data_IF_224109166280
#
_entry.id   IF_224109166280
#
_cell.length_a   1.000
_cell.length_b   1.000
_cell.length_c   1.000
_cell.angle_alpha   90.00
_cell.angle_beta   90.00
_cell.angle_gamma   90.00
#
_symmetry.space_group_name_H-M   'P 1'
#
loop_
_entity.id
_entity.type
_entity.pdbx_description
1 polymer ?
#
# COMPACT_ATOMS: atom_id res chain seq x y z
N UNK A 1 -15.36 -19.80 -13.17
CA UNK A 1 -15.15 -18.42 -13.72
C UNK A 1 -13.53 -18.43 -13.90
N UNK A 2 -12.29 -18.61 -14.45
CA UNK A 2 -11.13 -18.07 -14.33
C UNK A 2 -10.84 -16.86 -13.81
N UNK A 3 -10.10 -16.71 -12.57
CA UNK A 3 -9.61 -15.41 -12.14
C UNK A 3 -9.21 -14.78 -13.20
N UNK A 4 -9.67 -13.75 -13.96
CA UNK A 4 -8.80 -12.68 -14.35
C UNK A 4 -8.17 -11.35 -13.75
N UNK A 5 -7.29 -12.20 -12.77
CA UNK A 5 -6.28 -10.91 -12.53
C UNK A 5 -6.14 -9.85 -13.43
N UNK A 6 -6.24 -8.78 -13.77
CA UNK A 6 -5.50 -7.90 -14.49
C UNK A 6 -4.48 -8.26 -14.02
N UNK A 7 -3.30 -7.82 -14.94
CA UNK A 7 -1.96 -8.60 -15.18
C UNK A 7 -0.94 -8.05 -13.86
N UNK A 8 -1.66 -8.95 -12.31
CA UNK A 8 -0.77 -9.87 -11.17
C UNK A 8 -0.67 -10.91 -11.11
N UNK A 9 1.05 -11.37 -11.16
CA UNK A 9 1.13 -12.98 -11.76
C UNK A 9 1.25 -13.39 -12.91
N UNK A 10 2.98 -13.45 -13.02
CA UNK A 10 3.02 -14.25 -14.04
C UNK A 10 4.73 -14.35 -13.37
N UNK A 11 5.10 -15.58 -12.65
CA UNK A 11 6.11 -16.17 -12.69
C UNK A 11 6.82 -16.94 -10.70
N UNK A 12 6.06 -18.37 -11.25
CA UNK A 12 6.12 -19.06 -10.25
C UNK A 12 6.89 -20.20 -10.93
N UNK A 13 8.21 -20.54 -10.18
CA UNK A 13 9.16 -21.65 -10.12
C UNK A 13 9.60 -21.92 -8.97
N UNK A 14 8.94 -23.06 -8.29
CA UNK A 14 10.03 -24.11 -7.43
C UNK A 14 11.09 -23.71 -6.59
N UNK A 15 10.74 -24.62 -5.37
CA UNK A 15 11.83 -25.05 -4.19
C UNK A 15 11.05 -25.50 -3.27
N UNK A 16 11.37 -26.68 -2.23
CA UNK A 16 10.59 -27.35 -1.58
C UNK A 16 10.90 -26.59 0.08
N UNK A 17 10.11 -26.99 0.80
CA UNK A 17 9.71 -27.31 2.51
C UNK A 17 11.20 -28.19 2.82
N UNK A 18 11.74 -27.57 4.05
CA UNK A 18 12.30 -28.20 4.95
C UNK A 18 11.96 -28.06 6.24
N UNK A 19 11.07 -28.77 7.04
CA UNK A 19 11.34 -28.53 8.24
C UNK A 19 12.19 -29.07 9.40
N UNK A 20 12.41 -28.06 10.49
CA UNK A 20 13.26 -29.14 11.73
C UNK A 20 12.81 -28.55 12.74
N UNK A 21 12.31 -29.85 13.87
CA UNK A 21 11.63 -29.73 15.08
C UNK A 21 12.64 -29.35 16.10
N UNK A 22 12.42 -28.76 17.43
CA UNK A 22 12.69 -28.85 18.59
C UNK A 22 13.85 -29.52 19.20
N UNK A 23 14.36 -28.29 20.30
CA UNK A 23 14.26 -28.46 21.81
C UNK A 23 15.21 -27.63 22.72
N UNK A 24 14.70 -27.51 23.86
CA UNK A 24 16.00 -27.73 24.94
C UNK A 24 16.15 -26.25 25.47
N UNK A 25 15.13 -26.53 26.67
CA UNK A 25 15.22 -25.54 28.27
C UNK A 25 16.72 -25.35 28.14
N UNK A 26 17.12 -24.00 29.12
CA UNK A 26 17.52 -23.97 30.42
C UNK A 26 17.83 -22.54 31.25
N UNK A 27 16.94 -22.32 32.19
CA UNK A 27 17.79 -21.73 33.47
C UNK A 27 17.71 -22.28 34.08
N UNK A 28 18.90 -21.87 35.30
CA UNK A 28 18.57 -21.04 36.40
C UNK A 28 19.82 -20.25 36.71
N UNK A 29 20.13 -18.96 37.38
CA UNK A 29 20.82 -18.82 38.35
C UNK A 29 19.87 -17.46 39.10
N UNK A 30 19.87 -17.68 40.26
CA UNK A 30 19.50 -16.37 41.40
C UNK A 30 20.46 -15.66 41.96
N UNK A 31 21.16 -14.20 42.16
CA UNK A 31 21.24 -14.33 43.02
C UNK A 31 21.02 -12.03 43.79
N UNK A 32 20.37 -12.26 44.80
CA UNK A 32 19.97 -11.47 45.31
C UNK A 32 20.90 -9.85 45.49
N UNK A 33 20.43 -8.97 45.76
CA UNK A 33 21.08 -7.59 45.94
C UNK A 33 20.19 -6.19 46.14
N UNK A 34 19.50 -5.99 46.87
CA UNK A 34 19.23 -4.42 47.29
C UNK A 34 18.93 -3.44 46.48
N UNK A 35 17.43 -3.06 46.59
CA UNK A 35 16.70 -1.71 46.43
C UNK A 35 17.76 -0.35 46.50
N UNK A 36 18.17 -0.25 45.05
CA UNK A 36 18.24 1.55 45.09
C UNK A 36 17.06 2.06 43.95
N UNK A 37 16.56 2.98 44.66
CA UNK A 37 15.30 3.49 44.16
C UNK A 37 15.82 4.20 42.72
N UNK A 38 15.79 3.45 41.56
CA UNK A 38 16.06 4.17 40.38
C UNK A 38 14.81 4.83 39.99
N UNK A 39 15.10 6.36 39.84
CA UNK A 39 14.14 6.90 39.24
C UNK A 39 13.91 6.69 37.58
N UNK A 40 12.80 6.17 37.31
CA UNK A 40 12.20 5.60 36.05
C UNK A 40 11.88 6.91 35.01
N UNK A 41 12.77 8.04 35.24
CA UNK A 41 12.52 9.03 34.13
C UNK A 41 12.53 7.99 32.71
N UNK A 42 11.20 7.74 32.13
CA UNK A 42 11.55 7.05 30.54
C UNK A 42 12.40 7.93 29.91
N UNK A 43 13.71 7.51 29.52
CA UNK A 43 14.26 7.88 28.12
C UNK A 43 13.65 8.71 27.49
N UNK A 44 14.18 10.23 27.79
CA UNK A 44 13.72 11.06 26.55
C UNK A 44 13.85 11.31 25.54
N UNK A 45 13.56 10.82 24.31
CA UNK A 45 13.52 10.24 22.95
C UNK A 45 14.24 11.40 22.62
N UNK A 46 15.31 11.31 22.07
CA UNK A 46 16.57 12.32 21.35
C UNK A 46 15.40 13.36 20.03
N UNK A 47 15.41 14.18 20.38
CA UNK A 47 14.63 15.35 19.09
C UNK A 47 15.45 14.52 17.84
N UNK A 48 14.15 14.73 16.83
CA UNK A 48 14.64 14.58 15.40
C UNK A 48 16.15 15.57 14.79
N UNK A 49 16.73 15.05 13.73
CA UNK A 49 17.76 16.07 13.52
C UNK A 49 16.71 16.74 12.29
N UNK A 50 17.61 17.96 12.70
CA UNK A 50 17.02 18.78 11.80
C UNK A 50 17.22 18.44 9.99
N UNK A 51 15.86 18.47 9.47
CA UNK A 51 15.68 18.04 7.71
C UNK A 51 15.60 19.31 6.89
N UNK A 52 16.72 18.88 5.22
CA UNK A 52 16.46 19.87 4.99
C UNK A 52 15.15 19.61 3.41
N UNK A 53 15.24 20.85 2.88
CA UNK A 53 13.59 20.85 1.95
C UNK A 53 14.04 19.17 1.06
N UNK A 54 12.38 18.59 0.77
CA UNK A 54 12.75 17.90 -0.16
C UNK A 54 12.91 18.28 -1.46
N UNK A 55 14.00 16.97 -2.41
CA UNK A 55 14.20 17.69 -3.58
C UNK A 55 12.43 17.61 -4.83
N UNK A 56 12.35 18.53 -5.69
CA UNK A 56 10.97 18.79 -6.36
C UNK A 56 10.98 17.25 -7.03
N UNK A 57 11.95 16.57 -7.43
CA UNK A 57 11.98 15.21 -7.94
C UNK A 57 11.11 14.06 -7.26
N UNK A 58 11.55 14.42 -5.56
CA UNK A 58 10.38 13.42 -5.59
C UNK A 58 8.92 13.64 -5.14
N UNK A 59 8.21 14.65 -5.24
CA UNK A 59 6.77 15.10 -6.01
C UNK A 59 6.52 14.17 -7.27
N UNK A 60 7.46 14.57 -8.24
CA UNK A 60 7.29 13.96 -9.52
C UNK A 60 7.49 11.68 -9.81
N UNK A 61 8.01 11.50 -8.42
CA UNK A 61 8.55 10.12 -8.36
C UNK A 61 7.45 9.60 -7.78
N UNK A 62 6.46 10.33 -7.09
CA UNK A 62 5.43 10.05 -6.43
C UNK A 62 3.77 10.09 -7.16
N UNK A 63 4.03 11.35 -7.74
CA UNK A 63 3.46 11.30 -9.26
C UNK A 63 2.77 9.91 -10.01
N UNK A 64 3.93 9.91 -10.37
CA UNK A 64 4.48 8.24 -11.32
C UNK A 64 3.81 7.24 -10.80
N UNK A 65 4.07 6.91 -9.52
CA UNK A 65 3.46 5.96 -8.71
C UNK A 65 1.80 5.45 -8.71
N UNK A 66 1.44 7.23 -8.41
CA UNK A 66 0.03 7.26 -8.09
C UNK A 66 -1.04 6.92 -9.63
N UNK A 67 -0.03 7.84 -10.57
CA UNK A 67 -0.61 7.79 -12.28
C UNK A 67 -0.28 6.08 -13.01
N UNK A 68 0.24 5.19 -12.13
CA UNK A 68 0.78 4.06 -12.46
C UNK A 68 1.75 3.73 -13.43
N UNK A 69 3.11 4.76 -13.66
CA UNK A 69 4.00 5.08 -13.98
C UNK A 69 5.22 4.42 -13.49
N UNK A 70 4.90 3.13 -13.10
CA UNK A 70 5.63 2.63 -12.01
C UNK A 70 7.06 2.37 -12.36
N UNK A 71 7.73 1.84 -13.41
CA UNK A 71 9.00 2.02 -14.33
C UNK A 71 9.89 3.16 -14.21
N UNK A 72 9.07 4.05 -14.62
CA UNK A 72 9.34 5.77 -14.46
C UNK A 72 9.59 6.30 -13.05
N UNK A 73 8.55 6.44 -12.18
CA UNK A 73 8.81 6.10 -11.03
C UNK A 73 9.90 5.63 -10.10
N UNK A 74 10.32 4.44 -10.18
CA UNK A 74 11.34 3.61 -10.37
C UNK A 74 13.07 4.60 -10.52
N UNK A 75 13.22 4.70 -11.73
CA UNK A 75 13.80 5.90 -12.16
C UNK A 75 14.26 7.18 -11.56
N UNK A 76 13.07 7.61 -10.73
CA UNK A 76 13.03 8.65 -10.63
C UNK A 76 13.35 8.78 -8.72
N UNK A 77 13.07 8.11 -7.76
CA UNK A 77 13.12 7.48 -6.41
C UNK A 77 13.87 6.77 -6.25
N UNK A 78 14.72 6.01 -6.80
CA UNK A 78 15.76 5.20 -6.55
C UNK A 78 17.45 6.16 -6.27
N UNK A 79 17.67 7.12 -7.12
CA UNK A 79 18.58 7.83 -6.85
C UNK A 79 18.40 8.69 -5.55
N UNK A 80 16.90 9.38 -5.45
CA UNK A 80 17.04 9.60 -3.95
C UNK A 80 17.10 9.16 -2.98
N UNK A 81 16.52 7.94 -3.65
CA UNK A 81 16.04 6.63 -2.12
C UNK A 81 18.09 6.49 -1.83
N UNK A 82 18.66 5.27 -2.74
CA UNK A 82 20.29 5.44 -2.84
C UNK A 82 21.00 6.39 -2.09
N UNK A 83 20.90 7.83 -2.82
CA UNK A 83 21.78 8.40 -2.67
C UNK A 83 21.95 10.16 -1.44
N UNK A 84 20.62 9.81 -0.89
CA UNK A 84 20.41 11.20 -0.05
C UNK A 84 20.44 10.28 1.41
N UNK A 85 21.30 10.01 2.03
CA UNK A 85 21.59 9.17 3.07
C UNK A 85 22.11 10.50 4.24
N UNK A 86 22.35 11.45 4.73
CA UNK A 86 22.89 12.29 5.17
C UNK A 86 21.85 12.58 6.48
N UNK A 87 22.19 12.49 7.78
CA UNK A 87 20.84 13.02 9.01
C UNK A 87 19.82 14.38 8.45
N UNK A 88 20.26 15.08 7.67
CA UNK A 88 19.39 16.04 6.82
C UNK A 88 18.62 15.98 5.99
N UNK A 89 18.50 14.72 5.62
CA UNK A 89 18.11 14.39 3.77
C UNK A 89 17.12 12.61 4.81
N UNK A 90 17.17 12.78 5.79
CA UNK A 90 16.21 11.00 5.77
C UNK A 90 14.48 11.25 5.32
N UNK A 91 14.47 12.62 5.65
CA UNK A 91 12.76 12.65 5.14
C UNK A 91 12.90 12.37 3.81
N UNK A 92 13.40 13.07 2.84
CA UNK A 92 13.35 12.49 1.69
C UNK A 92 13.42 11.00 0.89
N UNK A 93 14.84 10.54 1.61
CA UNK A 93 15.30 9.69 1.35
C UNK A 93 14.13 8.12 2.04
N UNK A 94 13.36 8.31 3.05
CA UNK A 94 12.34 8.05 3.79
C UNK A 94 11.34 7.63 2.90
N UNK A 95 10.63 9.13 2.68
CA UNK A 95 9.46 9.07 1.40
C UNK A 95 10.13 8.51 0.01
N UNK A 96 11.01 8.65 -0.51
CA UNK A 96 11.46 8.08 -1.50
C UNK A 96 11.50 6.39 -1.45
N UNK A 97 11.70 5.84 -0.48
CA UNK A 97 11.97 4.28 0.21
C UNK A 97 10.47 4.06 0.08
N UNK A 98 9.43 4.70 0.54
CA UNK A 98 8.49 3.70 1.11
C UNK A 98 7.48 3.65 -0.41
N UNK A 99 7.43 5.29 -1.40
CA UNK A 99 6.85 5.04 -2.61
C UNK A 99 7.67 4.13 -3.51
N UNK A 100 9.25 3.90 -3.03
CA UNK A 100 9.80 2.90 -4.64
C UNK A 100 9.41 1.69 -4.15
N UNK A 101 8.97 1.14 -2.94
CA UNK A 101 8.70 0.13 -2.12
C UNK A 101 7.22 -0.60 -2.78
N UNK A 102 6.42 0.58 -3.08
CA UNK A 102 4.97 0.46 -3.63
C UNK A 102 5.03 0.42 -4.77
N UNK A 103 6.42 0.99 -5.91
CA UNK A 103 6.14 1.12 -7.22
C UNK A 103 6.92 -0.49 -7.62
N UNK A 104 7.76 -0.40 -6.73
CA UNK A 104 8.44 -2.35 -6.92
C UNK A 104 7.44 -3.32 -6.75
N UNK A 105 6.41 -2.96 -5.49
CA UNK A 105 5.46 -4.26 -5.75
C UNK A 105 4.90 -4.70 -6.87
N UNK A 106 4.43 -3.39 -7.28
CA UNK A 106 3.73 -3.81 -8.90
C UNK A 106 4.67 -4.04 -10.22
N UNK A 107 5.96 -4.11 -10.00
CA UNK A 107 6.57 -4.55 -11.22
C UNK A 107 7.62 -5.97 -10.46
N UNK A 108 8.47 -5.53 -10.02
CA UNK A 108 8.84 -6.93 -9.23
C UNK A 108 9.17 -7.03 -7.38
N UNK A 109 8.21 -7.25 -7.17
CA UNK A 109 7.48 -7.14 -5.76
C UNK A 109 9.00 -7.60 -4.45
N UNK A 110 9.88 -8.27 -4.81
CA UNK A 110 10.86 -8.75 -4.11
C UNK A 110 12.35 -8.03 -4.03
N UNK A 111 12.20 -6.26 -5.00
CA UNK A 111 12.77 -5.44 -4.90
C UNK A 111 11.96 -4.41 -3.79
N UNK A 112 10.78 -4.61 -3.68
CA UNK A 112 10.32 -3.81 -2.65
C UNK A 112 10.62 -3.86 -1.21
N UNK A 113 11.58 -4.59 -0.61
CA UNK A 113 11.55 -5.05 0.80
C UNK A 113 12.67 -4.55 1.27
N UNK A 114 13.74 -4.36 0.51
CA UNK A 114 14.88 -2.90 0.96
C UNK A 114 13.99 -1.69 1.16
N UNK A 115 13.93 -1.37 0.64
CA UNK A 115 13.17 0.39 0.34
C UNK A 115 12.12 0.48 1.75
N UNK A 116 11.22 -0.66 1.67
CA UNK A 116 10.23 -0.75 2.43
C UNK A 116 10.74 -0.88 4.18
N UNK A 117 11.95 -1.44 4.09
CA UNK A 117 12.80 -1.53 5.54
C UNK A 117 13.09 -0.32 6.20
N UNK A 118 14.23 0.28 4.67
CA UNK A 118 14.58 1.87 5.01
C UNK A 118 13.59 2.61 5.27
N UNK A 119 12.42 2.80 4.43
CA UNK A 119 11.92 4.07 4.86
C UNK A 119 11.37 3.84 6.65
N UNK A 120 10.49 2.71 7.18
CA UNK A 120 10.79 2.35 8.87
C UNK A 120 11.63 2.77 9.68
N UNK A 121 13.10 2.41 8.99
CA UNK A 121 14.46 2.98 9.80
C UNK A 121 13.81 4.67 10.40
N UNK A 122 13.70 5.35 8.67
CA UNK A 122 13.66 7.03 8.84
C UNK A 122 12.43 7.39 9.30
N UNK A 123 11.40 6.62 9.20
CA UNK A 123 9.83 6.83 10.32
C UNK A 123 10.71 6.89 11.47
N UNK A 124 11.20 5.83 12.20
CA UNK A 124 11.52 5.64 13.80
C UNK A 124 12.28 6.84 13.77
N UNK A 125 13.26 7.77 12.96
CA UNK A 125 14.18 8.47 13.52
C UNK A 125 13.35 10.20 13.44
N UNK A 126 12.77 9.96 12.49
CA UNK A 126 11.99 11.45 12.63
C UNK A 126 10.86 11.55 13.06
N UNK A 127 9.85 10.39 13.31
CA UNK A 127 8.75 11.05 13.83
C UNK A 127 7.49 12.02 13.47
N UNK A 128 7.99 11.86 12.08
CA UNK A 128 6.95 12.74 11.11
C UNK A 128 6.11 11.89 9.99
N UNK A 129 4.79 12.11 10.39
CA UNK A 129 3.64 11.73 10.54
C UNK A 129 3.45 10.85 8.97
N UNK A 130 3.83 11.50 7.62
CA UNK A 130 4.09 11.28 6.23
C UNK A 130 4.81 10.39 5.98
N UNK A 131 6.26 10.60 6.73
CA UNK A 131 7.49 9.60 6.69
C UNK A 131 6.50 8.35 6.96
N UNK A 132 6.07 8.43 7.92
CA UNK A 132 5.57 7.19 8.82
C UNK A 132 4.45 6.07 8.49
N UNK A 133 3.72 7.08 7.22
CA UNK A 133 2.48 6.99 6.80
C UNK A 133 2.98 6.36 5.59
N UNK A 134 4.08 6.61 4.90
CA UNK A 134 4.88 6.42 3.37
C UNK A 134 5.56 5.33 3.57
N UNK A 135 6.19 4.97 5.09
CA UNK A 135 6.48 3.36 5.12
C UNK A 135 5.94 2.49 5.52
N UNK A 136 5.04 2.83 6.39
CA UNK A 136 3.55 1.54 6.12
C UNK A 136 2.87 1.61 5.25
N UNK A 137 3.12 2.41 4.17
CA UNK A 137 2.25 2.31 3.14
C UNK A 137 3.61 1.28 2.00
N UNK A 138 4.51 1.82 2.14
CA UNK A 138 5.33 0.57 1.39
C UNK A 138 5.51 -0.80 1.97
N UNK A 139 5.56 -1.00 3.06
CA UNK A 139 5.74 -1.96 3.69
C UNK A 139 4.39 -2.84 3.93
N UNK A 140 3.06 -2.50 3.57
CA UNK A 140 1.72 -3.46 3.48
C UNK A 140 1.51 -3.57 1.63
N UNK A 141 2.30 -2.86 0.97
CA UNK A 141 2.14 -3.42 -0.43
C UNK A 141 3.19 -4.18 -0.58
N UNK A 142 4.36 -4.39 -0.17
CA UNK A 142 5.26 -5.95 -0.36
C UNK A 142 4.56 -7.18 0.44
N UNK A 143 3.99 -6.57 1.40
CA UNK A 143 2.70 -7.67 2.29
C UNK A 143 2.05 -8.05 1.01
N UNK A 144 1.13 -7.45 0.36
CA UNK A 144 0.06 -7.74 -0.29
C UNK A 144 0.82 -8.33 -1.56
N UNK A 145 1.49 -7.74 -2.01
CA UNK A 145 2.46 -8.27 -3.20
C UNK A 145 2.86 -10.15 -3.03
N UNK A 146 3.30 -10.66 -1.48
CA UNK A 146 3.44 -11.84 -0.64
C UNK A 146 2.02 -12.76 -0.75
N UNK A 147 0.57 -11.57 -0.82
CA UNK A 147 -0.94 -12.27 -0.62
C UNK A 147 -0.40 -12.28 1.21
N UNK A 148 0.40 -12.14 1.80
CA UNK A 148 0.10 -12.26 3.13
C UNK A 148 -0.94 -10.82 3.62
N UNK A 149 -2.09 -10.95 3.36
CA UNK A 149 -2.99 -9.92 3.82
C UNK A 149 -3.40 -9.67 5.08
N UNK A 150 -3.11 -10.16 6.10
CA UNK A 150 -3.67 -9.64 7.00
C UNK A 150 -2.15 -8.99 7.96
N UNK A 151 -1.16 -8.99 7.46
CA UNK A 151 0.38 -8.28 7.56
C UNK A 151 -0.23 -6.98 6.82
N UNK A 152 -0.39 -7.15 5.58
CA UNK A 152 -0.46 -6.06 4.66
C UNK A 152 -1.77 -5.30 5.19
N UNK A 153 -3.08 -5.96 5.74
CA UNK A 153 -4.01 -5.19 6.54
C UNK A 153 -3.72 -3.94 7.69
N UNK A 154 -3.19 -4.83 8.83
CA UNK A 154 -2.31 -4.58 9.54
C UNK A 154 -1.75 -3.01 9.48
N UNK A 155 -0.67 -3.10 8.30
CA UNK A 155 0.23 -2.25 7.90
C UNK A 155 -0.31 -0.97 7.17
N UNK A 156 -1.37 -1.25 6.36
CA UNK A 156 -2.55 0.01 5.74
C UNK A 156 -3.66 0.34 6.94
N UNK A 157 -3.98 -0.30 7.60
CA UNK A 157 -4.58 0.53 8.66
C UNK A 157 -3.50 1.58 9.93
N UNK A 158 -2.51 0.93 9.89
CA UNK A 158 -1.30 1.97 10.67
C UNK A 158 -0.65 3.05 9.51
N UNK A 159 -1.16 2.88 8.28
CA UNK A 159 -0.43 3.82 7.42
C UNK A 159 -1.39 5.00 7.27
N UNK A 160 -3.04 4.27 7.19
CA UNK A 160 -3.91 5.77 7.19
C UNK A 160 -4.52 6.01 8.52
N UNK A 161 -3.68 5.73 9.68
CA UNK A 161 -3.98 6.00 10.98
C UNK A 161 -2.96 7.30 11.28
N UNK A 162 -1.94 7.28 10.98
CA UNK A 162 -0.67 8.07 10.90
C UNK A 162 -0.60 9.65 10.37
N UNK A 163 -1.48 9.56 8.93
CA UNK A 163 -1.86 10.39 7.87
C UNK A 163 -3.10 10.91 7.05
N UNK A 164 -4.38 10.45 7.75
CA UNK A 164 -5.49 10.00 7.52
C UNK A 164 -5.92 10.86 6.20
N UNK A 165 -5.49 12.10 6.00
CA UNK A 165 -5.97 13.03 4.91
C UNK A 165 -4.54 13.54 3.84
N UNK A 166 -3.50 12.75 4.04
CA UNK A 166 -2.70 12.51 3.02
C UNK A 166 -2.49 11.51 2.10
N UNK A 167 -2.06 11.85 0.98
CA UNK A 167 -1.94 11.09 -0.26
C UNK A 167 -1.86 9.89 0.18
N UNK A 168 -0.39 9.74 0.87
CA UNK A 168 -0.56 8.22 1.76
C UNK A 168 -0.82 7.22 2.61
N UNK A 169 -1.68 8.05 3.25
CA UNK A 169 -2.70 7.20 4.12
C UNK A 169 -4.53 6.87 3.40
N UNK A 170 -4.33 7.81 2.51
CA UNK A 170 -5.92 7.91 1.35
C UNK A 170 -5.51 6.43 0.43
N UNK A 171 -4.15 6.45 0.06
CA UNK A 171 -4.49 5.24 -0.75
C UNK A 171 -4.01 4.01 0.34
N UNK A 172 -3.59 4.07 1.23
CA UNK A 172 -3.53 2.95 1.96
C UNK A 172 -4.52 2.03 2.20
N UNK A 173 -5.60 3.68 2.80
CA UNK A 173 -7.37 2.94 2.55
C UNK A 173 -7.49 1.99 1.44
N UNK A 174 -7.80 2.28 0.01
CA UNK A 174 -7.54 1.88 -1.23
C UNK A 174 -6.87 0.45 -0.90
N UNK A 175 -5.39 0.37 -0.44
CA UNK A 175 -5.10 -0.90 -0.93
C UNK A 175 -5.63 -1.66 0.18
N UNK A 176 -6.02 -1.58 1.45
CA UNK A 176 -6.50 -2.32 2.74
C UNK A 176 -7.67 -2.76 2.28
N UNK A 177 -8.25 -1.66 1.49
CA UNK A 177 -9.85 -2.27 0.94
C UNK A 177 -9.58 -3.32 -0.81
N UNK A 178 -8.40 -3.52 -0.98
CA UNK A 178 -7.38 -4.40 -1.63
C UNK A 178 -7.55 -5.62 -1.09
N UNK A 179 -6.96 -5.48 0.14
CA UNK A 179 -6.90 -6.91 1.15
C UNK A 179 -7.72 -7.45 1.66
N UNK A 180 -9.12 -6.86 1.87
CA UNK A 180 -10.33 -7.69 2.09
C UNK A 180 -10.63 -7.95 1.31
N UNK A 181 -10.91 -7.58 0.08
CA UNK A 181 -10.83 -8.29 -1.56
C UNK A 181 -10.07 -9.52 -1.87
N UNK A 182 -8.81 -9.79 -1.08
CA UNK A 182 -8.44 -11.05 -1.15
C UNK A 182 -8.48 -11.81 -0.08
N UNK A 183 -8.86 -11.61 1.21
CA UNK A 183 -9.26 -12.21 2.28
C UNK A 183 -11.13 -13.09 2.07
N UNK A 184 -11.89 -12.60 0.98
CA UNK A 184 -12.76 -12.76 1.04
C UNK A 184 -12.98 -13.80 0.15
N UNK A 185 -11.61 -14.18 -0.27
CA UNK A 185 -11.74 -15.62 -0.62
C UNK A 185 -10.74 -16.73 0.40
N UNK A 186 -10.65 -16.43 1.45
CA UNK A 186 -9.89 -17.41 1.63
C UNK A 186 -8.86 -18.06 1.71
N UNK A 187 -8.07 -17.94 0.44
CA UNK A 187 -6.93 -18.50 -0.42
C UNK A 187 -6.78 -17.99 -1.36
N UNK A 188 -5.78 -17.73 -2.08
CA UNK A 188 -4.71 -17.35 -2.94
C UNK A 188 -5.30 -18.18 -4.20
N UNK A 189 -6.09 -19.23 -3.97
CA UNK A 189 -5.93 -20.25 -4.57
C UNK A 189 -7.53 -20.72 -4.96
N UNK A 190 -8.13 -20.14 -3.63
CA UNK A 190 -9.84 -20.36 -3.94
C UNK A 190 -10.82 -19.81 -5.15
N UNK A 191 -11.03 -19.83 -6.05
CA UNK A 191 -12.19 -19.14 -6.46
C UNK A 191 -13.49 -18.96 -5.95
N UNK A 192 -14.12 -19.24 -5.10
CA UNK A 192 -15.12 -19.36 -4.19
C UNK A 192 -14.84 -18.34 -2.78
N UNK A 193 -16.40 -17.69 -2.98
CA UNK A 193 -16.31 -16.24 -2.19
C UNK A 193 -16.63 -17.17 -0.35
N UNK A 194 -15.99 -17.10 0.22
CA UNK A 194 -15.79 -17.83 1.96
C UNK A 194 -15.56 -16.64 2.76
N UNK A 195 -15.69 -15.60 2.88
CA UNK A 195 -15.88 -14.00 3.98
C UNK A 195 -16.54 -12.99 2.85
N UNK A 196 -17.92 -12.97 2.60
CA UNK A 196 -18.66 -12.32 2.13
C UNK A 196 -18.56 -10.57 2.71
N UNK A 197 -18.48 -10.55 3.78
CA UNK A 197 -18.57 -9.73 5.01
C UNK A 197 -17.41 -8.55 4.64
N UNK A 198 -16.36 -9.66 4.12
CA UNK A 198 -14.78 -8.45 3.73
C UNK A 198 -15.09 -8.00 2.38
N UNK A 199 -16.46 -7.79 1.42
CA UNK A 199 -16.19 -7.36 0.42
C UNK A 199 -17.36 -6.29 1.21
N UNK A 200 -18.36 -6.26 1.89
CA UNK A 200 -18.74 -5.13 2.34
C UNK A 200 -18.01 -4.13 3.04
N UNK A 201 -16.77 -4.82 3.95
CA UNK A 201 -15.58 -3.65 4.46
C UNK A 201 -14.74 -3.16 3.62
N UNK A 202 -14.39 -3.74 2.39
CA UNK A 202 -13.50 -3.43 1.60
C UNK A 202 -14.44 -2.00 0.90
N UNK A 203 -15.73 -2.14 0.47
CA UNK A 203 -16.84 -1.61 -0.25
C UNK A 203 -16.95 0.13 1.21
N UNK A 204 -16.75 0.09 2.45
CA UNK A 204 -16.39 1.05 2.79
C UNK A 204 -14.90 1.82 3.39
N UNK A 205 -14.17 0.78 2.84
CA UNK A 205 -12.79 1.51 2.69
C UNK A 205 -12.93 2.07 1.59
N UNK A 206 -13.16 2.01 0.25
CA UNK A 206 -13.08 2.52 -0.67
C UNK A 206 -14.03 3.40 -0.89
N UNK A 207 -15.10 4.08 -0.44
CA UNK A 207 -15.74 5.19 0.17
C UNK A 207 -15.49 5.65 1.07
N UNK A 208 -14.91 5.12 1.96
CA UNK A 208 -13.87 6.46 2.85
C UNK A 208 -12.77 6.98 2.02
N UNK A 209 -12.06 6.56 1.67
CA UNK A 209 -11.11 6.62 0.79
C UNK A 209 -11.37 7.75 -0.21
N UNK A 210 -12.74 7.52 -0.83
CA UNK A 210 -13.21 8.42 -1.97
C UNK A 210 -13.38 9.92 -1.64
N UNK A 211 -13.92 10.10 0.05
CA UNK A 211 -14.30 10.98 0.98
C UNK A 211 -13.40 11.99 1.35
N UNK A 212 -12.21 11.33 1.46
CA UNK A 212 -10.83 12.15 1.78
C UNK A 212 -10.33 12.33 0.50
N UNK A 213 -10.17 11.63 -1.01
CA UNK A 213 -9.62 11.73 -2.13
C UNK A 213 -10.38 13.36 -2.72
N UNK A 214 -11.52 13.55 -2.50
CA UNK A 214 -12.56 14.79 -2.72
C UNK A 214 -11.70 15.60 -1.64
N UNK A 215 -11.46 15.95 -1.23
CA UNK A 215 -10.34 16.87 -0.43
C UNK A 215 -9.29 17.75 -0.71
N UNK A 216 -8.94 16.42 -1.73
CA UNK A 216 -7.21 16.74 -2.19
C UNK A 216 -7.54 17.93 -3.54
N UNK A 217 -6.57 19.03 -3.38
CA UNK A 217 -6.98 19.89 -4.71
C UNK A 217 -6.01 19.26 -5.69
N UNK A 218 -4.51 18.38 -5.61
CA UNK A 218 -3.89 17.99 -6.67
C UNK A 218 -4.22 16.70 -6.75
N UNK A 219 -3.99 15.72 -7.26
CA UNK A 219 -4.29 14.54 -7.36
C UNK A 219 -5.57 13.35 -7.01
N UNK A 220 -6.61 14.61 -6.55
CA UNK A 220 -7.79 13.77 -6.27
C UNK A 220 -8.47 12.65 -7.28
N UNK A 221 -8.21 13.56 -8.47
CA UNK A 221 -9.08 12.59 -9.50
C UNK A 221 -8.28 11.14 -9.46
N UNK A 222 -7.14 10.74 -9.39
CA UNK A 222 -6.03 9.79 -9.79
C UNK A 222 -7.22 8.84 -8.89
N UNK A 223 -6.55 9.47 -7.16
CA UNK A 223 -7.22 8.81 -5.95
C UNK A 223 -8.87 8.22 -5.99
N UNK A 224 -9.68 8.97 -6.72
CA UNK A 224 -11.03 9.04 -7.25
C UNK A 224 -11.38 7.82 -8.13
N UNK A 225 -10.13 7.78 -9.43
CA UNK A 225 -10.00 6.53 -10.27
C UNK A 225 -10.03 4.97 -9.75
N UNK A 226 -8.91 5.16 -8.85
CA UNK A 226 -8.27 4.04 -8.07
C UNK A 226 -9.67 3.42 -7.17
N UNK A 227 -10.24 4.17 -6.47
CA UNK A 227 -11.32 3.95 -5.22
C UNK A 227 -12.64 3.26 -6.24
N UNK A 228 -12.95 4.05 -7.62
CA UNK A 228 -13.87 3.36 -8.17
C UNK A 228 -13.86 2.30 -8.98
N UNK A 229 -12.92 1.69 -9.58
CA UNK A 229 -12.13 0.47 -9.89
C UNK A 229 -12.20 -0.55 -8.85
N UNK A 230 -11.60 0.14 -7.58
CA UNK A 230 -12.19 -1.07 -6.56
C UNK A 230 -13.50 -1.25 -6.09
N UNK A 231 -14.50 -0.37 -6.27
CA UNK A 231 -15.53 -0.41 -6.16
C UNK A 231 -16.35 -1.05 -7.21
N UNK A 232 -16.03 -1.26 -8.37
CA UNK A 232 -16.52 -2.14 -9.87
C UNK A 232 -16.15 -3.64 -9.37
N UNK A 233 -14.79 -3.82 -9.07
CA UNK A 233 -14.31 -5.28 -8.51
C UNK A 233 -15.16 -5.54 -7.78
N UNK A 234 -15.56 -4.97 -6.56
CA UNK A 234 -16.51 -5.51 -5.47
C UNK A 234 -17.95 -5.83 -6.02
N UNK A 235 -18.57 -4.84 -7.04
CA UNK A 235 -20.13 -5.22 -7.95
C UNK A 235 -19.58 -5.99 -8.74
N UNK A 236 -18.31 -6.60 -9.48
CA UNK A 236 -18.36 -7.95 -9.92
C UNK A 236 -18.66 -9.10 -9.23
N UNK A 237 -18.22 -9.14 -7.95
CA UNK A 237 -18.03 -10.18 -7.34
C UNK A 237 -19.42 -10.52 -6.16
N UNK A 238 -20.11 -9.17 -6.04
CA UNK A 238 -21.51 -9.10 -5.44
C UNK A 238 -22.80 -9.54 -6.87
N UNK A 239 -22.15 -9.53 -8.07
CA UNK A 239 -23.33 -9.96 -9.21
C UNK A 239 -24.19 -8.78 -9.45
N UNK A 240 -23.83 -7.28 -9.00
CA UNK A 240 -24.26 -5.87 -9.06
C UNK A 240 -24.00 -5.29 -9.72
N UNK A 241 -24.73 -5.74 -11.59
CA UNK A 241 -24.05 -5.50 -12.91
C UNK A 241 -24.34 -3.80 -12.98
N UNK A 242 -25.35 -3.03 -12.39
CA UNK A 242 -25.65 -1.26 -12.38
C UNK A 242 -24.26 -0.73 -11.53
N UNK A 243 -23.99 -1.52 -10.43
CA UNK A 243 -22.94 -0.82 -9.83
C UNK A 243 -21.92 -0.57 -10.56
N UNK A 244 -21.46 -2.06 -11.23
CA UNK A 244 -20.10 -2.50 -12.12
C UNK A 244 -19.93 -1.08 -12.69
N UNK A 245 -20.88 -1.28 -13.86
CA UNK A 245 -20.70 -0.49 -15.46
C UNK A 245 -20.88 0.57 -14.70
N UNK A 246 -21.25 1.38 -13.94
CA UNK A 246 -21.05 2.41 -13.34
C UNK A 246 -20.03 3.19 -12.95
N UNK A 247 -19.54 2.37 -12.09
CA UNK A 247 -17.75 2.64 -10.94
C UNK A 247 -16.91 2.34 -12.14
N UNK A 248 -17.14 1.29 -12.94
CA UNK A 248 -15.80 1.10 -14.01
C UNK A 248 -16.00 2.23 -15.03
N UNK A 249 -16.44 2.32 -15.52
CA UNK A 249 -17.20 4.30 -16.11
C UNK A 249 -16.45 5.10 -15.60
N UNK A 250 -16.56 5.54 -14.41
CA UNK A 250 -16.29 7.01 -13.82
C UNK A 250 -14.93 6.58 -13.31
N UNK A 251 -14.29 5.46 -13.09
CA UNK A 251 -12.76 5.45 -12.75
C UNK A 251 -12.31 5.57 -13.95
N UNK A 252 -12.57 5.18 -15.36
CA UNK A 252 -11.80 5.63 -16.32
C UNK A 252 -11.91 6.84 -16.98
N UNK A 253 -12.46 7.37 -16.54
CA UNK A 253 -13.36 9.16 -17.04
C UNK A 253 -12.03 9.92 -15.35
N UNK A 254 -12.08 9.37 -14.42
CA UNK A 254 -10.89 10.09 -13.39
C UNK A 254 -9.57 9.36 -13.60
N UNK A 255 -9.39 8.57 -14.02
CA UNK A 255 -8.24 8.21 -14.75
C UNK A 255 -7.84 8.84 -15.96
N UNK A 256 -8.64 9.52 -16.67
CA UNK A 256 -8.41 10.13 -18.15
C UNK A 256 -7.76 11.81 -17.91
N UNK A 257 -8.78 11.84 -17.10
CA UNK A 257 -9.05 13.20 -16.18
C UNK A 257 -7.20 13.81 -15.66
N UNK A 258 -6.75 12.89 -14.67
CA UNK A 258 -5.39 12.73 -13.93
C UNK A 258 -4.41 12.62 -15.08
N UNK A 259 -4.19 12.11 -16.17
CA UNK A 259 -3.24 11.52 -17.07
C UNK A 259 -2.63 10.07 -16.48
N UNK A 260 -3.48 9.46 -16.18
CA UNK A 260 -3.29 7.98 -15.97
C UNK A 260 -2.14 7.26 -16.78
N UNK A 261 -1.56 6.07 -16.62
CA UNK A 261 -0.92 5.30 -17.56
C UNK A 261 -2.40 4.37 -18.21
N UNK A 262 -1.86 3.78 -19.51
CA UNK A 262 -2.46 3.23 -19.99
C UNK A 262 -2.72 1.58 -18.78
N UNK A 263 -1.92 1.31 -17.69
CA UNK A 263 -1.86 0.10 -17.11
C UNK A 263 -3.20 0.56 -16.28
N UNK A 264 -3.83 1.17 -15.47
CA UNK A 264 -4.23 1.52 -15.09
C UNK A 264 -6.06 1.86 -16.22
N UNK A 265 -5.57 2.10 -17.24
CA UNK A 265 -6.71 2.26 -17.59
C UNK A 265 -7.41 1.15 -18.17
N UNK A 266 -6.71 0.06 -18.31
CA UNK A 266 -6.68 -1.09 -18.67
C UNK A 266 -7.64 -1.90 -17.34
N UNK A 267 -7.61 -1.77 -16.36
CA UNK A 267 -8.25 -2.92 -14.87
C UNK A 267 -9.84 -2.24 -15.07
N UNK A 268 -10.43 -1.05 -15.17
CA UNK A 268 -11.88 -0.87 -15.65
C UNK A 268 -12.20 -0.99 -16.77
N UNK A 269 -11.36 -0.88 -17.76
CA UNK A 269 -12.09 -0.79 -19.10
C UNK A 269 -12.20 -2.21 -19.33
N UNK A 270 -11.57 -3.33 -18.91
CA UNK A 270 -11.84 -5.20 -18.66
C UNK A 270 -12.61 -5.13 -17.80
N UNK A 271 -13.24 -4.82 -16.89
CA UNK A 271 -14.06 -4.61 -15.91
C UNK A 271 -15.37 -4.72 -17.18
N UNK A 272 -15.58 -3.49 -17.71
CA UNK A 272 -16.95 -3.37 -18.55
C UNK A 272 -17.24 -3.70 -19.81
N UNK A 273 -15.87 -4.05 -20.11
CA UNK A 273 -15.89 -4.99 -21.42
C UNK A 273 -16.56 -6.45 -21.31
N UNK A 274 -15.66 -7.00 -20.27
CA UNK A 274 -16.58 -8.35 -19.45
C UNK A 274 -18.01 -8.45 -19.35
N UNK A 275 -18.25 -7.34 -18.50
CA UNK A 275 -19.61 -7.40 -18.20
C UNK A 275 -20.84 -6.46 -19.10
N UNK A 276 -19.99 -6.59 -20.33
CA UNK A 276 -21.00 -6.11 -21.89
C UNK A 276 -21.76 -5.12 -21.10
N UNK A 277 -21.19 -3.74 -20.11
CA UNK A 277 -21.33 -2.43 -20.03
C UNK A 277 -21.82 -1.61 -21.53
N UNK A 278 -22.72 -0.98 -21.44
CA UNK A 278 -23.33 -0.59 -22.50
C UNK A 278 -22.54 1.46 -22.23
N UNK A 279 -22.34 2.16 -23.09
CA UNK A 279 -21.91 3.62 -22.64
C UNK A 279 -22.36 4.13 -22.61
N UNK A 280 -22.58 4.90 -21.03
CA UNK A 280 -23.80 5.93 -20.33
C UNK A 280 -23.96 6.95 -21.51
N UNK A 281 -25.10 7.14 -21.68
CA UNK A 281 -26.36 8.12 -22.64
C UNK A 281 -25.61 9.36 -22.06
#
# INVERSE_FOLDING_TARGET
MKRTLSPLLALLLLAPACGKENQGTNTPGETTGSTAGTDTGDPQAEPPPPQDPDPAELADGIDKVLTGNYEEAIGVLDPIYTGMREPSQYRASGLAGGWLAVAHAQVVFENAEAPANYALEMAGKLQDPEVDAVAKLGRGAFLLAQEDYEAAKQSFDAAASAAPDSAPGIYARMLHGETLIGTAFGSAENTELENPADLDAAKKSYEAAMTSASKVESGGDILLGRAKEGLAAIAKYQRDQDALCKNAFEAVEHYKSAGASNFLLDGPARLATDAKCKAPK
#
